data_IF_269274756790
#
_entry.id   IF_269274756790
#
_cell.length_a   1.000
_cell.length_b   1.000
_cell.length_c   1.000
_cell.angle_alpha   90.00
_cell.angle_beta   90.00
_cell.angle_gamma   90.00
#
_symmetry.space_group_name_H-M   'P 1'
#
loop_
_entity.id
_entity.type
_entity.pdbx_description
1 polymer ?
#
# COMPACT_ATOMS: atom_id res chain seq x y z
N UNK A 1 14.42 9.58 -11.03
CA UNK A 1 14.51 9.76 -9.51
C UNK A 1 12.94 10.26 -9.20
N UNK A 2 12.13 9.88 -8.22
CA UNK A 2 10.80 10.75 -7.43
C UNK A 2 11.49 12.12 -7.24
N UNK A 3 9.90 12.90 -7.40
CA UNK A 3 9.99 14.01 -6.33
C UNK A 3 9.69 14.23 -4.86
N UNK A 4 9.78 14.72 -4.24
CA UNK A 4 9.69 13.84 -2.84
C UNK A 4 9.11 15.93 -2.17
N UNK A 5 8.51 15.59 -1.40
CA UNK A 5 7.72 16.57 -0.49
C UNK A 5 7.30 16.17 0.74
N UNK A 6 6.86 17.34 1.03
CA UNK A 6 6.40 17.20 2.66
C UNK A 6 4.89 17.45 2.75
N UNK A 7 4.32 17.56 3.26
CA UNK A 7 2.81 18.65 4.04
C UNK A 7 2.50 18.06 5.22
N UNK A 8 1.74 19.04 6.12
CA UNK A 8 1.38 19.18 7.84
C UNK A 8 0.13 17.95 7.44
N UNK A 9 0.18 17.04 8.04
CA UNK A 9 -0.69 16.00 8.31
C UNK A 9 -1.24 15.98 9.88
N UNK A 10 -2.36 15.66 10.70
CA UNK A 10 -2.54 15.56 11.87
C UNK A 10 -2.17 15.07 12.72
N UNK A 11 -1.27 14.15 12.53
CA UNK A 11 0.19 13.11 13.41
C UNK A 11 1.18 13.74 13.01
N UNK A 12 1.79 14.95 12.54
CA UNK A 12 2.84 15.51 11.79
C UNK A 12 3.14 15.55 10.71
N UNK A 13 4.55 15.98 10.35
CA UNK A 13 4.71 15.35 8.68
C UNK A 13 4.40 14.95 7.63
N UNK A 14 4.21 14.35 7.09
CA UNK A 14 3.86 12.96 5.71
C UNK A 14 4.72 13.20 4.80
N UNK A 15 5.76 12.54 4.24
CA UNK A 15 6.27 12.72 3.19
C UNK A 15 5.61 11.89 2.02
N UNK A 16 6.23 12.27 0.88
CA UNK A 16 5.59 11.74 -0.47
C UNK A 16 6.44 11.74 -1.41
N UNK A 17 6.38 10.90 -2.07
CA UNK A 17 6.39 10.76 -3.79
C UNK A 17 5.96 11.12 -4.59
N UNK A 18 6.59 11.22 -5.63
CA UNK A 18 5.82 11.75 -7.17
C UNK A 18 6.30 12.11 -8.70
N UNK A 19 5.76 11.20 -9.49
CA UNK A 19 6.58 11.06 -11.25
C UNK A 19 6.58 11.85 -11.45
N UNK A 20 5.66 13.26 -11.53
CA UNK A 20 6.06 14.57 -12.23
C UNK A 20 6.55 15.91 -11.30
N UNK A 21 6.78 17.15 -12.17
CA UNK A 21 7.16 18.45 -11.36
C UNK A 21 5.91 18.83 -10.97
N UNK A 22 4.99 18.46 -11.94
CA UNK A 22 3.44 19.36 -11.29
C UNK A 22 3.20 18.57 -9.93
N UNK A 23 2.29 19.79 -9.34
CA UNK A 23 1.59 19.61 -7.74
C UNK A 23 0.61 18.54 -8.35
N UNK A 24 0.31 17.21 -6.95
CA UNK A 24 -0.50 16.25 -6.46
C UNK A 24 -1.85 17.03 -7.17
N UNK A 25 -2.66 16.03 -8.20
CA UNK A 25 -4.22 17.40 -8.91
C UNK A 25 -4.86 15.93 -9.24
N UNK A 26 -6.40 16.70 -9.64
CA UNK A 26 -6.77 15.94 -10.12
C UNK A 26 -6.64 14.61 -10.74
N UNK A 27 -7.86 13.79 -10.69
CA UNK A 27 -7.51 12.52 -11.96
C UNK A 27 -6.14 11.73 -11.64
N UNK A 28 -5.27 12.00 -10.41
CA UNK A 28 -4.00 11.60 -10.08
C UNK A 28 -4.34 10.07 -9.63
N UNK A 29 -3.21 9.06 -9.00
CA UNK A 29 -3.08 8.14 -8.35
C UNK A 29 -2.50 7.96 -7.09
N UNK A 30 -3.09 8.08 -5.73
CA UNK A 30 -2.39 7.73 -4.45
C UNK A 30 -2.17 6.31 -4.36
N UNK A 31 -0.71 6.38 -3.78
CA UNK A 31 -0.35 5.29 -3.77
C UNK A 31 0.12 5.09 -2.28
N UNK A 32 -0.54 3.83 -1.62
CA UNK A 32 -0.20 3.59 0.07
C UNK A 32 0.15 2.10 0.03
N UNK A 33 1.40 2.47 0.58
CA UNK A 33 2.78 1.29 0.31
C UNK A 33 2.12 0.26 1.86
N UNK A 34 2.54 -1.03 2.04
CA UNK A 34 2.68 -1.68 2.77
C UNK A 34 3.34 -1.59 3.99
N UNK A 35 3.32 -2.27 5.13
CA UNK A 35 3.82 -2.53 6.62
C UNK A 35 5.02 -3.80 6.29
N UNK A 36 6.51 -3.47 6.96
CA UNK A 36 6.92 -1.83 7.37
C UNK A 36 7.31 -1.45 6.81
N UNK A 37 7.03 -1.49 5.36
CA UNK A 37 7.80 -0.52 4.21
C UNK A 37 7.49 0.47 4.04
N UNK A 38 7.40 1.18 3.24
CA UNK A 38 7.45 3.14 2.49
C UNK A 38 7.13 3.40 1.05
N UNK A 39 6.86 4.65 0.72
CA UNK A 39 6.46 4.87 -0.59
C UNK A 39 7.56 4.32 -1.39
N UNK A 40 8.84 4.02 -1.05
CA UNK A 40 10.13 3.26 -2.05
C UNK A 40 9.36 2.71 -2.84
N UNK A 41 8.67 1.51 -2.15
CA UNK A 41 8.09 0.41 -2.97
C UNK A 41 7.70 0.68 -4.36
N UNK A 42 7.05 2.15 -4.46
CA UNK A 42 6.77 2.31 -5.80
C UNK A 42 7.78 3.25 -6.75
N UNK A 43 8.76 3.34 -6.19
CA UNK A 43 10.26 4.26 -6.97
C UNK A 43 9.67 4.02 -8.43
N UNK A 44 9.76 2.52 -9.01
CA UNK A 44 10.21 2.12 -10.44
C UNK A 44 8.96 2.31 -10.68
N UNK A 45 7.69 2.10 -10.37
CA UNK A 45 6.40 2.48 -11.05
C UNK A 45 6.20 4.11 -11.26
N UNK A 46 6.84 5.22 -10.14
CA UNK A 46 6.87 6.47 -10.02
C UNK A 46 7.80 6.87 -11.73
N UNK A 47 8.97 6.21 -11.50
CA UNK A 47 9.83 6.39 -13.16
C UNK A 47 9.04 6.11 -14.28
N UNK A 48 8.48 4.26 -14.38
CA UNK A 48 7.40 4.67 -15.49
C UNK A 48 6.25 5.57 -15.65
N UNK A 49 5.51 5.88 -14.85
CA UNK A 49 4.22 6.65 -14.59
C UNK A 49 4.92 8.39 -14.96
N UNK A 50 6.22 8.73 -15.25
CA UNK A 50 6.54 10.00 -15.53
C UNK A 50 6.83 9.63 -16.94
N UNK A 51 7.65 8.61 -17.53
CA UNK A 51 7.39 8.40 -18.66
C UNK A 51 6.32 8.04 -19.36
N UNK A 52 5.08 8.03 -19.18
CA UNK A 52 3.84 7.72 -19.86
C UNK A 52 2.97 9.07 -19.25
N UNK A 53 3.55 10.10 -18.40
CA UNK A 53 2.99 11.46 -18.26
C UNK A 53 1.64 11.55 -17.73
N UNK A 54 1.74 10.19 -16.45
CA UNK A 54 0.76 10.13 -15.10
C UNK A 54 1.21 10.46 -13.87
N UNK A 55 0.80 11.38 -13.74
CA UNK A 55 0.67 11.82 -11.76
C UNK A 55 0.45 10.81 -10.57
N UNK A 56 1.56 10.60 -10.65
CA UNK A 56 1.26 9.58 -9.20
C UNK A 56 2.38 10.06 -8.28
N UNK A 57 1.27 9.78 -6.68
CA UNK A 57 1.92 10.01 -5.53
C UNK A 57 2.23 8.63 -4.92
N UNK A 58 3.14 8.33 -4.43
CA UNK A 58 3.57 7.67 -3.50
C UNK A 58 3.64 8.30 -1.81
N UNK A 59 2.53 8.00 -1.16
CA UNK A 59 2.67 8.41 0.55
C UNK A 59 3.53 7.60 1.68
N UNK A 60 4.35 8.21 2.34
CA UNK A 60 4.79 7.46 3.52
C UNK A 60 3.69 7.58 4.44
N UNK A 61 2.98 6.57 5.07
CA UNK A 61 1.59 6.64 6.30
C UNK A 61 2.86 6.74 7.59
N UNK A 62 2.13 7.31 8.32
CA UNK A 62 2.36 8.18 9.59
C UNK A 62 3.47 6.75 10.44
N UNK A 63 4.86 7.13 10.31
CA UNK A 63 5.72 6.37 11.58
C UNK A 63 6.62 5.50 10.45
N UNK A 64 6.02 5.28 9.08
CA UNK A 64 6.96 4.85 8.14
C UNK A 64 7.56 6.19 6.91
N UNK A 65 8.69 5.17 6.58
CA UNK A 65 9.57 5.81 5.85
C UNK A 65 9.79 7.20 6.20
N UNK A 66 9.84 8.32 6.00
CA UNK A 66 10.11 10.07 6.34
C UNK A 66 8.94 10.45 6.83
N UNK A 67 7.97 9.74 7.37
CA UNK A 67 6.89 10.12 8.22
C UNK A 67 7.02 10.25 9.20
N UNK A 68 6.66 11.96 9.67
CA UNK A 68 6.64 11.44 11.40
C UNK A 68 5.95 10.66 12.21
N UNK A 69 6.26 10.22 13.37
CA UNK A 69 5.71 8.88 14.03
C UNK A 69 5.11 9.62 14.80
N UNK A 70 3.87 9.04 14.73
CA UNK A 70 2.70 8.98 16.15
C UNK A 70 3.07 9.22 17.40
N UNK A 71 2.18 9.33 18.42
CA UNK A 71 2.48 9.15 19.43
C UNK A 71 2.12 8.01 20.26
N UNK A 72 1.25 7.05 19.30
CA UNK A 72 0.86 5.70 19.43
C UNK A 72 0.41 5.38 18.18
N UNK A 73 -0.07 3.90 18.32
CA UNK A 73 -0.42 3.00 17.77
C UNK A 73 -1.68 3.66 16.75
N UNK A 74 -1.65 4.01 15.55
CA UNK A 74 -2.59 4.41 14.77
C UNK A 74 -3.75 3.58 14.16
N UNK A 75 -4.92 3.71 13.92
CA UNK A 75 -5.84 2.46 13.33
C UNK A 75 -5.82 3.10 12.11
N UNK A 76 -6.16 1.71 11.01
CA UNK A 76 -6.20 2.37 9.74
C UNK A 76 -7.51 3.35 9.73
N UNK A 77 -8.52 3.91 10.14
CA UNK A 77 -8.70 5.15 10.33
C UNK A 77 -8.27 6.41 10.25
N UNK A 78 -7.12 5.99 12.01
CA UNK A 78 -5.98 7.32 11.60
C UNK A 78 -5.08 7.45 10.68
N UNK A 79 -5.01 6.39 9.68
CA UNK A 79 -3.82 6.53 8.32
C UNK A 79 -5.10 7.05 7.32
N UNK A 80 -6.67 6.73 7.43
CA UNK A 80 -6.85 7.30 6.58
C UNK A 80 -7.10 9.09 6.67
N UNK A 81 -7.36 9.32 7.76
CA UNK A 81 -7.12 10.66 8.31
C UNK A 81 -6.45 11.86 7.15
N UNK A 82 -4.62 11.14 8.00
CA UNK A 82 -3.65 11.66 7.66
C UNK A 82 -3.85 11.96 5.91
N UNK A 83 -4.03 10.52 5.49
CA UNK A 83 -4.03 10.49 3.46
C UNK A 83 -5.30 11.62 3.37
N UNK A 84 -6.24 11.51 3.90
CA UNK A 84 -7.60 12.58 3.23
C UNK A 84 -6.84 14.13 3.71
N UNK A 85 -5.99 14.50 4.81
CA UNK A 85 -5.46 15.55 5.17
C UNK A 85 -4.34 15.96 3.71
N UNK A 86 -3.80 15.14 3.17
CA UNK A 86 -2.83 14.93 2.00
C UNK A 86 -4.02 15.42 0.79
N UNK A 87 -4.57 14.71 0.61
CA UNK A 87 -5.81 15.12 -0.68
C UNK A 87 -6.52 16.34 -0.04
N UNK A 88 -6.36 17.15 0.88
CA UNK A 88 -6.95 18.44 1.11
C UNK A 88 -6.15 19.53 1.21
N UNK A 89 -4.80 19.37 1.38
CA UNK A 89 -3.59 20.16 1.25
C UNK A 89 -3.15 20.69 -0.50
N UNK A 90 -3.71 19.56 -1.13
CA UNK A 90 -3.89 20.03 -2.57
C UNK A 90 -4.97 20.44 -3.09
N UNK A 91 -5.99 20.27 -2.69
CA UNK A 91 -7.50 20.56 -2.98
C UNK A 91 -8.04 19.57 -3.91
N UNK A 92 -7.49 19.01 -3.82
CA UNK A 92 -8.05 17.53 -4.75
C UNK A 92 -9.37 17.53 -4.55
N UNK A 93 -10.08 17.47 -5.90
CA UNK A 93 -11.30 16.97 -6.33
C UNK A 93 -11.81 15.68 -6.22
N UNK A 94 -10.75 14.78 -7.02
CA UNK A 94 -11.03 13.71 -7.72
C UNK A 94 -10.20 12.92 -7.74
N UNK A 95 -9.55 11.95 -7.53
CA UNK A 95 -8.70 11.22 -7.31
C UNK A 95 -9.05 9.46 -7.14
N UNK A 96 -7.90 8.59 -7.90
CA UNK A 96 -7.65 7.23 -7.79
C UNK A 96 -7.03 6.96 -6.77
N UNK A 97 -7.25 5.92 -6.15
CA UNK A 97 -5.86 5.27 -5.14
C UNK A 97 -5.78 4.05 -5.73
N UNK A 98 -4.45 3.53 -5.23
CA UNK A 98 -4.00 1.89 -4.79
C UNK A 98 -3.04 1.92 -3.97
N UNK A 99 -3.83 1.01 -3.14
CA UNK A 99 -3.00 0.23 -1.73
C UNK A 99 -2.21 -1.32 -1.86
N UNK A 100 -1.40 -1.39 -1.17
CA UNK A 100 -0.89 -2.87 -1.15
C UNK A 100 -0.59 -3.14 0.56
N UNK A 101 -1.32 -4.14 0.70
CA UNK A 101 -1.65 -4.90 2.17
C UNK A 101 -2.30 -4.29 2.82
N UNK A 102 -1.60 -3.69 3.92
CA UNK A 102 -2.33 -2.86 4.83
C UNK A 102 -2.80 -1.52 4.01
N UNK A 103 -1.75 -1.15 2.84
CA UNK A 103 -2.20 -0.23 2.11
C UNK A 103 -3.91 -0.23 1.83
N UNK A 104 -4.29 -1.25 1.52
CA UNK A 104 -5.36 -1.70 0.46
C UNK A 104 -6.42 -1.00 1.46
N UNK A 105 -6.23 -1.33 2.71
CA UNK A 105 -7.21 -1.29 4.05
C UNK A 105 -6.95 0.07 3.97
N UNK A 106 -5.99 1.07 4.28
CA UNK A 106 -6.25 2.50 4.11
C UNK A 106 -6.88 3.25 2.76
N UNK A 107 -6.46 2.34 1.53
CA UNK A 107 -7.35 3.06 0.63
C UNK A 107 -9.03 2.85 0.54
N UNK A 108 -9.06 1.21 1.13
CA UNK A 108 -10.70 1.19 1.56
C UNK A 108 -11.07 2.63 2.47
N UNK A 109 -10.51 2.64 3.60
CA UNK A 109 -11.48 3.71 4.79
C UNK A 109 -11.65 4.90 4.19
N UNK A 110 -10.14 5.10 3.10
CA UNK A 110 -10.68 6.65 2.27
C UNK A 110 -11.85 6.84 1.50
N UNK A 111 -11.87 5.69 0.60
CA UNK A 111 -12.84 5.40 0.34
C UNK A 111 -14.38 5.49 0.79
N UNK A 112 -14.46 4.98 1.73
CA UNK A 112 -15.58 5.05 2.49
C UNK A 112 -15.72 6.49 3.26
N UNK A 113 -14.65 6.96 3.58
CA UNK A 113 -14.78 8.16 4.36
C UNK A 113 -15.52 9.73 3.17
N UNK A 114 -14.61 9.69 2.43
CA UNK A 114 -14.80 10.62 1.50
C UNK A 114 -15.31 9.91 0.01
N UNK A 115 -16.22 9.24 -0.14
CA UNK A 115 -16.28 8.88 -1.60
C UNK A 115 -16.91 9.29 -2.58
N UNK A 116 -17.26 10.70 -2.69
CA UNK A 116 -17.65 11.53 -3.46
C UNK A 116 -16.26 11.99 -4.16
N UNK A 117 -15.24 11.88 -3.37
CA UNK A 117 -14.21 12.20 -4.09
C UNK A 117 -13.21 11.03 -5.23
N UNK A 118 -13.91 9.84 -4.47
CA UNK A 118 -12.42 8.71 -5.35
C UNK A 118 -13.39 8.01 -6.33
N UNK A 119 -12.67 7.88 -7.67
CA UNK A 119 -13.17 7.54 -9.09
C UNK A 119 -12.94 6.25 -9.07
N UNK A 120 -11.72 5.58 -9.06
CA UNK A 120 -11.49 4.05 -8.75
C UNK A 120 -10.42 3.54 -8.12
N UNK A 121 -10.46 2.70 -7.60
CA UNK A 121 -9.56 2.00 -6.81
C UNK A 121 -8.85 0.88 -7.17
N UNK A 122 -7.40 1.02 -6.77
CA UNK A 122 -6.65 -0.81 -7.40
C UNK A 122 -6.36 -1.06 -6.04
N UNK A 123 -6.29 -2.78 -5.74
CA UNK A 123 -5.85 -3.26 -4.34
C UNK A 123 -4.98 -4.10 -4.73
N UNK A 124 -4.09 -4.07 -4.27
CA UNK A 124 -2.64 -5.23 -4.36
C UNK A 124 -2.94 -6.13 -2.92
N UNK A 125 -3.54 -7.33 -2.88
CA UNK A 125 -3.48 -8.42 -2.20
C UNK A 125 -4.75 -7.67 -1.06
N UNK A 126 -5.90 -8.13 -0.99
CA UNK A 126 -6.29 -7.31 -0.23
C UNK A 126 -7.59 -8.67 0.42
N UNK A 127 -7.02 -9.06 1.17
CA UNK A 127 -7.29 -10.35 2.27
C UNK A 127 -7.93 -10.45 3.35
N UNK A 128 -9.43 -11.06 2.88
CA UNK A 128 -10.32 -10.96 4.05
C UNK A 128 -10.26 -12.72 4.77
N UNK A 129 -9.86 -12.13 5.67
CA UNK A 129 -9.37 -13.03 7.13
C UNK A 129 -10.64 -13.75 7.71
N UNK A 130 -10.75 -15.31 7.82
CA UNK A 130 -11.93 -15.19 9.17
C UNK A 130 -10.88 -15.21 10.84
N UNK A 131 -11.58 -15.72 11.24
CA UNK A 131 -11.28 -15.11 12.77
C UNK A 131 -9.91 -15.67 13.21
N UNK A 132 -9.73 -17.11 13.32
CA UNK A 132 -8.61 -18.33 13.25
C UNK A 132 -7.62 -17.73 12.51
N UNK A 133 -7.54 -17.42 11.30
CA UNK A 133 -6.16 -16.61 10.41
C UNK A 133 -6.02 -15.42 11.15
N UNK A 134 -6.51 -14.59 11.71
CA UNK A 134 -6.78 -13.29 12.41
C UNK A 134 -5.67 -13.76 13.12
N UNK A 135 -6.53 -14.49 14.31
CA UNK A 135 -5.39 -14.73 15.32
C UNK A 135 -4.12 -15.34 15.46
N UNK A 136 -4.34 -16.10 14.27
CA UNK A 136 -2.57 -16.39 13.98
C UNK A 136 -1.67 -15.43 13.00
N UNK A 137 -2.40 -14.89 12.52
CA UNK A 137 -1.87 -13.76 12.19
C UNK A 137 -1.10 -12.17 12.98
N UNK A 138 -1.81 -12.35 14.05
CA UNK A 138 -1.57 -11.17 15.29
C UNK A 138 -0.71 -12.13 16.32
N UNK A 139 -0.96 -13.27 16.20
CA UNK A 139 0.69 -13.84 16.98
C UNK A 139 1.88 -13.88 16.24
N UNK A 140 1.86 -13.73 14.61
CA UNK A 140 3.34 -14.02 14.32
C UNK A 140 3.84 -12.67 14.09
N UNK A 141 2.70 -11.50 13.69
CA UNK A 141 3.28 -9.95 13.29
C UNK A 141 2.93 -9.46 14.75
N UNK A 142 2.54 -9.42 15.68
CA UNK A 142 2.38 -8.58 16.73
C UNK A 142 3.46 -9.32 17.71
N UNK A 143 4.25 -9.92 17.70
CA UNK A 143 5.36 -10.56 18.65
C UNK A 143 6.43 -9.56 18.36
N UNK A 144 6.65 -8.68 19.66
CA UNK A 144 8.05 -7.32 19.77
C UNK A 144 9.09 -8.43 19.87
N UNK A 145 9.29 -10.10 20.53
CA UNK A 145 10.86 -10.12 21.07
C UNK A 145 11.82 -10.39 20.01
N UNK A 146 11.49 -10.59 18.70
CA UNK A 146 12.80 -10.34 17.75
C UNK A 146 12.46 -9.04 16.88
N UNK A 147 12.19 -8.39 16.85
CA UNK A 147 12.76 -6.49 16.91
C UNK A 147 13.74 -6.36 16.66
N UNK A 148 14.44 -6.16 17.46
CA UNK A 148 15.64 -5.68 17.93
C UNK A 148 16.59 -7.12 19.03
N UNK A 149 17.67 -7.48 18.22
CA UNK A 149 18.74 -8.05 18.85
C UNK A 149 20.03 -7.81 18.48
N UNK A 150 20.43 -7.98 19.89
CA UNK A 150 22.09 -7.14 20.31
C UNK A 150 22.72 -8.20 19.28
N UNK A 151 22.67 -8.95 18.67
CA UNK A 151 23.41 -10.18 18.14
C UNK A 151 23.55 -9.26 16.57
N UNK A 152 22.53 -8.84 15.96
CA UNK A 152 21.60 -8.44 14.61
C UNK A 152 21.15 -9.23 13.82
N UNK A 153 21.06 -10.53 14.76
CA UNK A 153 20.27 -11.74 14.38
C UNK A 153 18.95 -11.25 13.81
N UNK A 154 18.13 -10.48 13.91
CA UNK A 154 17.03 -9.60 13.13
C UNK A 154 17.30 -9.58 12.00
N UNK A 155 18.35 -8.49 11.56
CA UNK A 155 18.43 -8.46 10.44
C UNK A 155 18.65 -9.47 9.26
N UNK A 156 18.89 -10.23 9.70
CA UNK A 156 19.63 -12.02 8.85
C UNK A 156 18.19 -12.69 8.64
N UNK A 157 17.48 -12.19 9.64
CA UNK A 157 16.05 -13.10 9.61
C UNK A 157 14.87 -12.24 8.64
N UNK A 158 15.05 -10.86 8.92
CA UNK A 158 13.89 -10.33 8.23
C UNK A 158 14.31 -10.40 6.93
N UNK A 159 15.80 -10.27 6.14
CA UNK A 159 16.40 -10.51 4.95
C UNK A 159 16.06 -11.69 4.39
N UNK A 160 15.99 -12.41 4.89
CA UNK A 160 15.86 -13.57 4.21
C UNK A 160 14.29 -14.15 4.03
N UNK A 161 13.84 -13.41 5.17
CA UNK A 161 11.94 -13.24 4.73
C UNK A 161 11.59 -12.71 3.81
N UNK A 162 12.62 -11.41 3.15
CA UNK A 162 12.50 -10.43 2.25
C UNK A 162 12.74 -11.37 1.02
N UNK A 163 13.63 -12.05 0.62
CA UNK A 163 14.65 -13.00 0.12
C UNK A 163 13.12 -13.84 -0.19
N UNK A 164 12.56 -14.98 0.30
CA UNK A 164 11.62 -16.05 0.26
C UNK A 164 10.95 -15.90 -0.41
N UNK A 165 9.90 -13.90 -0.52
CA UNK A 165 8.73 -14.39 -0.80
C UNK A 165 8.94 -13.10 -2.02
N UNK A 166 9.97 -13.20 -2.09
CA UNK A 166 10.59 -11.89 -3.65
C UNK A 166 10.27 -12.81 -4.53
N UNK A 167 9.60 -11.83 -5.65
CA UNK A 167 9.26 -12.64 -7.26
C UNK A 167 10.99 -13.29 -7.75
N UNK A 168 10.46 -14.43 -8.64
CA UNK A 168 11.69 -15.06 -9.34
C UNK A 168 11.99 -13.44 -10.03
N UNK A 169 14.31 -13.53 -10.62
CA UNK A 169 14.36 -12.29 -11.08
C UNK A 169 14.38 -10.98 -10.30
N UNK A 170 13.99 -10.92 -9.20
CA UNK A 170 14.81 -9.64 -8.29
C UNK A 170 15.66 -10.30 -7.96
N UNK A 171 16.47 -9.27 -7.89
CA UNK A 171 17.90 -8.93 -7.67
C UNK A 171 18.21 -9.04 -5.98
N UNK A 172 19.67 -9.16 -5.64
CA UNK A 172 19.54 -8.56 -4.12
C UNK A 172 19.39 -7.40 -3.92
N UNK A 173 20.01 -6.42 -5.23
CA UNK A 173 20.18 -4.61 -4.73
C UNK A 173 18.52 -4.15 -4.97
N UNK A 174 18.03 -4.99 -5.74
CA UNK A 174 16.93 -4.11 -6.03
C UNK A 174 15.53 -4.52 -4.26
N UNK A 175 16.11 -5.80 -3.44
CA UNK A 175 15.41 -5.95 -2.03
C UNK A 175 16.21 -5.35 -1.42
N UNK A 176 17.69 -4.87 -1.54
CA UNK A 176 18.37 -3.67 -0.45
C UNK A 176 17.82 -2.50 -0.27
N UNK A 177 17.17 -1.96 -1.59
CA UNK A 177 17.07 -0.45 -2.33
C UNK A 177 15.65 -0.27 -1.22
N UNK A 178 14.68 -1.13 -1.26
CA UNK A 178 13.53 -1.54 -0.61
C UNK A 178 13.49 -1.92 1.14
N UNK A 179 14.66 -2.96 1.37
CA UNK A 179 14.88 -3.25 2.91
C UNK A 179 15.05 -2.51 3.86
N UNK A 180 16.23 -1.14 3.49
CA UNK A 180 16.22 -0.25 4.40
C UNK A 180 14.94 0.59 4.93
N UNK A 181 13.74 0.46 4.29
CA UNK A 181 12.59 1.04 4.72
C UNK A 181 11.85 0.40 6.29
N UNK A 182 12.04 -0.97 6.01
CA UNK A 182 11.75 -1.56 7.18
C UNK A 182 12.71 -1.56 8.51
N UNK A 183 14.04 -0.75 8.38
CA UNK A 183 14.64 -0.67 9.76
C UNK A 183 14.94 1.07 9.82
N UNK A 184 13.92 1.75 9.12
CA UNK A 184 14.12 2.80 9.96
C UNK A 184 13.69 3.11 11.68
N UNK A 185 12.07 2.91 11.49
CA UNK A 185 11.89 2.73 13.03
C UNK A 185 11.48 1.35 13.17
N UNK A 186 12.67 0.22 13.49
CA UNK A 186 12.33 -1.01 13.49
C UNK A 186 11.41 -1.76 15.38
N UNK A 187 11.15 -0.39 15.99
CA UNK A 187 10.44 -0.73 17.45
C UNK A 187 9.00 -0.09 17.16
N UNK A 188 8.47 0.09 16.25
CA UNK A 188 7.27 0.64 15.71
C UNK A 188 6.92 -0.53 14.42
N UNK A 189 7.64 -1.33 13.62
CA UNK A 189 7.00 -1.73 12.57
C UNK A 189 6.23 -2.67 12.77
N UNK A 190 5.45 -2.99 14.00
CA UNK A 190 4.20 -3.90 14.13
C UNK A 190 3.12 -3.01 14.16
N UNK A 191 3.12 -1.84 14.19
CA UNK A 191 1.97 -0.94 14.03
C UNK A 191 0.73 -0.98 12.68
N UNK A 192 1.83 -1.06 11.69
CA UNK A 192 0.76 -0.64 10.40
C UNK A 192 -0.22 -2.54 10.24
N UNK A 193 0.78 -3.47 10.78
CA UNK A 193 -0.02 -4.68 10.90
C UNK A 193 -1.08 -4.81 11.98
N UNK A 194 -1.12 -4.62 13.56
CA UNK A 194 -1.66 -4.30 14.22
C UNK A 194 -2.98 -3.18 13.55
N UNK A 195 -3.03 -2.24 13.28
CA UNK A 195 -4.02 -1.31 12.32
C UNK A 195 -5.16 -2.20 11.41
N UNK A 196 -3.90 -3.34 10.85
CA UNK A 196 -4.68 -3.77 9.67
C UNK A 196 -5.25 -4.62 9.91
N UNK A 197 -4.86 -5.52 11.05
CA UNK A 197 -5.37 -6.75 12.06
C UNK A 197 -6.80 -6.52 12.49
N UNK A 198 -7.31 -5.31 12.87
CA UNK A 198 -7.89 -4.97 14.01
C UNK A 198 -9.37 -3.77 12.90
N UNK A 199 -8.92 -3.90 11.34
CA UNK A 199 -9.68 -3.36 10.58
C UNK A 199 -10.81 -4.56 9.86
N UNK A 200 -11.81 -3.97 9.57
CA UNK A 200 -13.11 -5.18 8.87
C UNK A 200 -12.91 -4.84 7.18
N UNK A 201 -11.47 -5.47 6.92
CA UNK A 201 -11.91 -5.00 5.28
C UNK A 201 -13.77 -5.41 4.17
N UNK A 202 -14.11 -6.71 5.06
CA UNK A 202 -15.30 -7.24 4.16
C UNK A 202 -16.46 -5.90 4.52
N UNK A 203 -16.41 -5.71 5.28
CA UNK A 203 -17.88 -3.98 5.50
C UNK A 203 -17.13 -3.04 4.94
N UNK A 204 -15.84 -2.69 4.51
CA UNK A 204 -15.58 -1.59 3.71
C UNK A 204 -15.56 -2.09 2.08
N UNK A 205 -15.25 -3.00 1.57
CA UNK A 205 -15.50 -3.52 -0.05
C UNK A 205 -17.28 -3.60 -0.07
N UNK A 206 -17.52 -4.00 0.71
CA UNK A 206 -19.20 -4.03 1.02
C UNK A 206 -20.23 -2.81 0.39
N UNK A 207 -19.68 -2.08 1.38
CA UNK A 207 -20.12 -0.17 1.00
C UNK A 207 -19.53 0.66 0.41
N UNK A 208 -18.17 0.18 -0.35
CA UNK A 208 -17.69 1.27 -1.30
C UNK A 208 -18.67 0.78 -3.32
N UNK A 209 -19.44 1.82 -3.88
CA UNK A 209 -19.79 2.01 -4.82
C UNK A 209 -18.99 1.92 -5.60
N UNK A 210 -17.91 2.82 -6.19
CA UNK A 210 -16.76 2.78 -7.08
C UNK A 210 -16.16 1.57 -7.65
N UNK A 211 -15.78 1.54 -8.72
CA UNK A 211 -15.05 0.31 -9.82
C UNK A 211 -13.82 -0.03 -8.45
N UNK A 212 -13.27 -1.29 -8.26
CA UNK A 212 -12.20 -1.43 -7.73
C UNK A 212 -11.22 -2.78 -8.80
N UNK A 213 -10.48 -2.55 -8.64
CA UNK A 213 -9.18 -3.88 -9.22
C UNK A 213 -8.72 -4.19 -8.60
N UNK A 214 -8.55 -5.79 -8.19
CA UNK A 214 -7.77 -6.36 -7.01
C UNK A 214 -6.88 -7.12 -8.11
N UNK A 215 -5.80 -6.41 -7.70
CA UNK A 215 -4.74 -7.66 -7.87
C UNK A 215 -4.14 -8.90 -7.49
N UNK A 216 -4.14 -9.79 -7.82
CA UNK A 216 -3.53 -11.12 -6.79
C UNK A 216 -3.11 -11.59 -7.04
N UNK A 217 -1.47 -11.21 -6.71
CA UNK A 217 -0.09 -11.82 -7.09
C UNK A 217 -0.09 -13.22 -6.17
N UNK A 218 0.51 -14.55 -6.54
CA UNK A 218 0.67 -15.34 -5.64
C UNK A 218 1.59 -15.27 -4.79
N UNK A 219 1.43 -14.53 -3.77
CA UNK A 219 1.81 -13.99 -2.62
C UNK A 219 1.25 -14.33 -1.06
N UNK A 220 2.04 -14.32 -0.01
CA UNK A 220 1.52 -14.61 1.15
C UNK A 220 0.14 -14.69 1.48
N UNK A 221 -0.65 -13.61 0.59
CA UNK A 221 -2.34 -13.16 1.21
C UNK A 221 -3.26 -13.62 -0.22
N UNK A 222 -2.40 -14.51 -1.02
CA UNK A 222 -2.90 -14.78 -2.02
C UNK A 222 -4.70 -15.79 -2.30
N UNK A 223 -4.59 -16.46 -1.18
CA UNK A 223 -5.72 -17.75 -0.82
C UNK A 223 -6.68 -16.37 -0.33
N UNK A 224 -6.20 -15.50 0.99
CA UNK A 224 -7.21 -14.49 1.27
C UNK A 224 -7.94 -13.64 0.63
N UNK A 225 -6.92 -12.96 -0.08
CA UNK A 225 -7.76 -12.02 -1.28
C UNK A 225 -8.37 -12.74 -2.03
N UNK A 226 -8.90 -14.07 -2.56
CA UNK A 226 -9.82 -14.57 -3.79
C UNK A 226 -11.31 -14.29 -2.76
N UNK A 227 -11.33 -14.43 -1.36
CA UNK A 227 -12.79 -14.53 -0.86
C UNK A 227 -12.82 -12.79 -1.08
N UNK A 228 -12.01 -11.66 -1.44
CA UNK A 228 -12.62 -10.30 -1.45
C UNK A 228 -13.73 -10.40 -2.49
N UNK A 229 -13.59 -11.51 -3.68
CA UNK A 229 -15.18 -11.45 -4.77
C UNK A 229 -16.29 -11.09 -4.40
N UNK A 230 -16.74 -11.73 -2.83
CA UNK A 230 -17.69 -12.51 -2.54
C UNK A 230 -18.38 -10.54 -1.56
N UNK A 231 -17.72 -10.06 -1.65
CA UNK A 231 -17.97 -8.44 -1.25
C UNK A 231 -17.89 -7.09 -1.55
N UNK A 232 -17.35 -7.69 -3.43
CA UNK A 232 -17.40 -6.61 -4.61
C UNK A 232 -19.08 -6.65 -4.79
N UNK A 233 -19.10 -5.04 -4.58
CA UNK A 233 -20.59 -4.68 -5.00
C UNK A 233 -21.35 -3.60 -6.49
N UNK A 234 -20.08 -3.61 -6.81
CA UNK A 234 -19.90 -2.91 -8.50
C UNK A 234 -19.44 -3.96 -9.44
N UNK A 235 -20.59 -3.78 -10.30
CA UNK A 235 -20.59 -4.54 -11.32
C UNK A 235 -19.00 -4.60 -12.57
N UNK A 236 -18.27 -3.50 -12.16
CA UNK A 236 -17.27 -3.35 -12.92
C UNK A 236 -16.00 -3.76 -12.04
N UNK A 237 -16.24 -4.02 -11.14
CA UNK A 237 -15.43 -4.48 -10.00
C UNK A 237 -14.78 -5.60 -10.64
N UNK A 238 -13.64 -6.27 -10.24
CA UNK A 238 -12.71 -7.68 -10.27
C UNK A 238 -11.42 -7.87 -9.80
N UNK A 239 -11.49 -9.52 -9.74
CA UNK A 239 -10.14 -9.64 -9.54
C UNK A 239 -9.53 -10.18 -10.56
N UNK A 240 -7.94 -9.42 -10.95
CA UNK A 240 -7.00 -10.02 -11.60
C UNK A 240 -5.69 -10.81 -11.06
N UNK A 241 -6.17 -12.17 -11.28
CA UNK A 241 -5.12 -13.12 -10.80
C UNK A 241 -3.68 -12.70 -11.95
N UNK A 242 -2.61 -12.70 -10.86
CA UNK A 242 -1.56 -12.26 -11.48
C UNK A 242 -0.42 -13.52 -11.63
N UNK A 243 -0.32 -14.39 -11.89
CA UNK A 243 -0.25 -15.60 -11.61
C UNK A 243 1.74 -15.62 -11.95
N UNK A 244 2.65 -16.23 -11.16
CA UNK A 244 4.03 -15.93 -10.90
C UNK A 244 4.80 -14.94 -10.28
N UNK A 245 3.82 -14.08 -10.04
CA UNK A 245 4.30 -12.57 -9.31
C UNK A 245 3.85 -12.83 -8.02
N UNK A 246 4.70 -12.03 -7.64
CA UNK A 246 4.92 -12.09 -5.93
C UNK A 246 5.22 -11.23 -5.42
N UNK A 247 6.33 -10.93 -4.34
CA UNK A 247 6.46 -9.10 -3.57
C UNK A 247 7.90 -9.15 -4.31
N UNK A 248 7.88 -7.91 -4.68
CA UNK A 248 8.44 -6.89 -5.59
C UNK A 248 8.29 -7.25 -6.99
N UNK A 249 6.97 -7.38 -7.76
CA UNK A 249 6.55 -7.23 -9.04
C UNK A 249 6.90 -5.73 -9.59
N UNK A 250 6.60 -5.16 -8.51
CA UNK A 250 6.72 -3.80 -8.89
C UNK A 250 8.25 -3.40 -9.53
N UNK A 251 8.96 -3.56 -9.19
CA UNK A 251 10.41 -3.84 -9.88
C UNK A 251 10.93 -4.68 -10.91
N UNK A 252 10.29 -6.01 -11.39
CA UNK A 252 10.34 -6.51 -11.65
C UNK A 252 9.36 -6.68 -13.03
N UNK A 253 8.20 -6.42 -13.12
CA UNK A 253 7.17 -6.00 -14.18
C UNK A 253 6.01 -4.81 -13.85
N UNK A 254 7.21 -3.63 -14.00
CA UNK A 254 6.84 -2.04 -14.10
C UNK A 254 6.11 -1.80 -14.89
N UNK A 255 6.71 -2.27 -16.30
CA UNK A 255 6.11 -2.00 -17.35
C UNK A 255 3.99 -2.26 -17.32
N UNK A 256 4.65 -3.91 -17.39
CA UNK A 256 3.39 -4.32 -17.32
C UNK A 256 2.32 -3.86 -16.00
N UNK A 257 2.69 -3.60 -14.94
CA UNK A 257 1.96 -3.34 -13.68
C UNK A 257 1.37 -1.96 -14.59
N UNK A 258 2.54 -1.24 -15.21
CA UNK A 258 1.95 0.58 -15.41
C UNK A 258 0.72 0.51 -16.42
N UNK A 259 0.82 -0.89 -17.13
CA UNK A 259 0.02 -1.27 -18.39
C UNK A 259 -1.65 -1.22 -17.45
N UNK A 260 -1.27 -2.56 -16.79
CA UNK A 260 -2.74 -2.93 -16.18
C UNK A 260 -3.31 -1.50 -15.48
N UNK A 261 -2.50 -0.52 -14.54
CA UNK A 261 -3.01 -0.05 -13.89
C UNK A 261 -3.96 1.16 -14.70
N UNK A 262 -3.36 1.94 -16.33
CA UNK A 262 -3.30 3.06 -16.49
C UNK A 262 -4.32 2.78 -17.53
N UNK A 263 -4.76 1.45 -18.26
CA UNK A 263 -5.62 0.29 -18.57
C UNK A 263 -6.72 0.99 -18.25
N UNK A 264 -6.52 0.27 -16.88
CA UNK A 264 -8.04 0.08 -15.56
C UNK A 264 -8.19 1.58 -15.57
N UNK A 265 -7.43 2.74 -15.04
CA UNK A 265 -7.97 4.17 -14.17
C UNK A 265 -8.32 4.80 -15.44
N UNK A 266 -8.17 4.72 -17.33
CA UNK A 266 -8.02 6.20 -17.83
C UNK A 266 -8.92 5.19 -19.32
N UNK A 267 -8.96 3.86 -19.78
CA UNK A 267 -9.27 3.31 -20.77
C UNK A 267 -10.95 3.25 -20.76
N UNK A 268 -11.68 4.03 -21.43
CA UNK A 268 -13.25 4.09 -21.58
C UNK A 268 -13.93 2.44 -22.17
N UNK A 269 -14.17 1.25 -20.96
CA UNK A 269 -14.59 0.18 -21.21
C UNK A 269 -15.67 0.08 -22.13
#
# INVERSE_FOLDING_TARGET
MSIKGYINGPEGQIHYRRSLECEPSDNGLLCFHMSPYSSIIYENLLEESKALDRNVVAIDTPGFGNSDKPMSPPSIESYAASMISFIDAFQIKEINLMGYHTGSKIALEVAKQIPDKIKKIILVSAPIFNDEEKAQMKKLYLNKDHLLSSDGSHLTHAWNEAKFWSMQGRSDLDIAKTFHARLINPEISWWGHNAAFNYDSSKSLAAIQCPILILNPEDDLHEQTKRAKDYLNNNESRILELKSWSHGFLDIETEKTAEIIFSYLYDSF
#
